data_IF_877435877910
#
_entry.id   IF_877435877910
#
_cell.length_a   1.000
_cell.length_b   1.000
_cell.length_c   1.000
_cell.angle_alpha   90.00
_cell.angle_beta   90.00
_cell.angle_gamma   90.00
#
_symmetry.space_group_name_H-M   'P 1'
#
loop_
_entity.id
_entity.type
_entity.pdbx_description
1 polymer ?
#
# COMPACT_ATOMS: atom_id res chain seq x y z
N UNK A 1 8.64 -11.38 -8.41
CA UNK A 1 8.46 -10.40 -7.23
C UNK A 1 9.75 -10.23 -6.62
N UNK A 2 9.56 -8.85 -5.90
CA UNK A 2 10.67 -8.50 -5.24
C UNK A 2 10.44 -7.54 -3.81
N UNK A 3 11.25 -7.83 -2.91
CA UNK A 3 10.85 -7.27 -1.54
C UNK A 3 10.84 -5.59 -1.97
N UNK A 4 10.02 -4.92 -1.22
CA UNK A 4 9.95 -3.34 -1.49
C UNK A 4 9.90 -2.93 0.35
N UNK A 5 9.64 -1.76 0.31
CA UNK A 5 9.10 -1.04 1.81
C UNK A 5 8.67 0.26 1.54
N UNK A 6 7.65 0.48 2.61
CA UNK A 6 7.24 1.63 2.39
C UNK A 6 8.36 3.41 2.86
N UNK A 7 8.07 4.01 2.71
CA UNK A 7 9.31 5.35 2.33
C UNK A 7 9.13 5.66 4.14
N UNK A 8 8.15 5.45 5.23
CA UNK A 8 8.13 5.85 5.81
C UNK A 8 8.61 4.85 7.19
N UNK A 9 8.53 3.88 7.06
CA UNK A 9 9.67 2.60 7.40
C UNK A 9 11.27 3.07 7.77
N UNK A 10 11.97 3.62 6.61
CA UNK A 10 13.47 4.11 6.27
C UNK A 10 13.99 4.63 7.00
N UNK A 11 13.66 5.79 8.04
CA UNK A 11 13.67 6.47 8.87
C UNK A 11 14.31 5.46 10.22
N UNK A 12 13.91 4.27 10.36
CA UNK A 12 14.67 3.22 11.22
C UNK A 12 15.77 2.70 11.40
N UNK A 13 16.41 3.19 10.13
CA UNK A 13 17.84 2.72 10.06
C UNK A 13 18.72 3.52 10.26
N UNK A 14 18.01 4.67 10.91
CA UNK A 14 19.02 6.00 11.20
C UNK A 14 19.78 6.27 10.50
N UNK A 15 19.38 6.75 8.95
CA UNK A 15 20.09 7.20 8.00
C UNK A 15 19.33 8.59 7.32
N UNK A 16 20.18 9.52 7.02
CA UNK A 16 18.96 10.85 6.34
C UNK A 16 19.21 10.80 5.22
N UNK A 17 19.80 9.95 4.53
CA UNK A 17 19.31 9.36 2.68
C UNK A 17 18.73 8.10 2.95
N UNK A 18 17.33 8.16 2.17
CA UNK A 18 16.99 7.42 2.47
C UNK A 18 17.15 6.01 0.85
N UNK A 19 18.27 6.71 0.18
CA UNK A 19 19.51 5.70 -0.28
C UNK A 19 20.28 4.55 0.23
N UNK A 20 20.72 5.53 1.68
CA UNK A 20 21.58 4.62 2.24
C UNK A 20 21.01 3.56 3.18
N UNK A 21 19.58 4.13 3.55
CA UNK A 21 18.82 3.34 4.41
C UNK A 21 18.20 1.74 3.79
N UNK A 22 17.93 2.16 2.19
CA UNK A 22 17.47 1.06 1.09
C UNK A 22 18.66 0.11 0.90
N UNK A 23 19.89 0.42 1.03
CA UNK A 23 21.83 -0.08 0.31
C UNK A 23 21.41 -0.81 1.54
N UNK A 24 21.71 -0.52 2.86
CA UNK A 24 22.09 -1.11 3.80
C UNK A 24 20.58 -2.37 4.14
N UNK A 25 19.72 -2.10 3.86
CA UNK A 25 18.98 -3.25 3.88
C UNK A 25 18.93 -4.54 2.49
N UNK A 26 19.62 -3.56 1.46
CA UNK A 26 19.81 -4.53 0.30
C UNK A 26 18.52 -4.51 -0.87
N UNK A 27 18.08 -3.49 -0.64
CA UNK A 27 16.48 -3.50 -0.95
C UNK A 27 17.00 -2.02 -2.09
N UNK A 28 16.25 -2.14 -3.41
CA UNK A 28 16.28 -1.30 -4.52
C UNK A 28 14.77 -0.31 -4.96
N UNK A 29 13.97 -0.70 -3.95
CA UNK A 29 12.81 -0.48 -4.35
C UNK A 29 11.87 -0.04 -2.85
N UNK A 30 10.98 1.15 -3.31
CA UNK A 30 10.69 1.54 -2.48
C UNK A 30 8.91 2.44 -2.63
N UNK A 31 7.62 2.08 -1.54
CA UNK A 31 6.69 3.19 -2.07
C UNK A 31 7.03 4.15 -1.58
N UNK A 32 6.38 5.45 -1.97
CA UNK A 32 6.35 6.58 -1.64
C UNK A 32 5.40 7.32 -1.35
N UNK A 33 5.68 7.75 -0.29
CA UNK A 33 4.08 8.69 -0.15
C UNK A 33 3.73 10.06 -0.50
N UNK A 34 2.28 10.18 -0.97
CA UNK A 34 2.27 11.46 -1.55
C UNK A 34 1.49 12.28 -0.61
N UNK A 35 1.70 13.03 -0.40
CA UNK A 35 0.53 14.21 0.15
C UNK A 35 -0.35 14.74 -0.19
N UNK A 36 -1.47 15.21 0.06
CA UNK A 36 -2.90 15.79 -0.24
C UNK A 36 -2.28 16.87 -1.20
N UNK A 37 -1.49 17.40 -0.84
CA UNK A 37 -1.03 18.73 -1.36
C UNK A 37 -0.36 18.30 -2.92
N UNK A 38 -0.59 16.53 -3.27
CA UNK A 38 0.44 16.12 -4.41
C UNK A 38 2.13 16.22 -4.47
N UNK A 39 2.20 16.49 -3.28
CA UNK A 39 3.98 16.74 -2.80
C UNK A 39 4.05 15.03 -2.02
N UNK A 40 5.24 15.37 -2.46
CA UNK A 40 6.38 13.91 -1.93
C UNK A 40 7.84 14.73 -1.53
N UNK A 41 8.01 13.57 -0.40
CA UNK A 41 9.92 14.37 -0.11
C UNK A 41 10.45 13.12 -0.44
N UNK A 42 11.38 13.16 -1.10
CA UNK A 42 12.51 12.26 -1.63
C UNK A 42 13.85 12.94 -1.60
N UNK A 43 14.49 12.42 -0.67
CA UNK A 43 16.24 13.14 -1.11
C UNK A 43 16.65 13.22 -2.75
N UNK A 44 16.69 14.20 -3.45
CA UNK A 44 17.70 13.67 -4.49
C UNK A 44 19.21 14.62 -4.75
N UNK A 45 20.17 13.39 -5.11
CA UNK A 45 21.29 14.25 -5.76
C UNK A 45 21.06 16.10 -5.46
N UNK A 46 21.69 16.57 -5.11
CA UNK A 46 21.80 18.12 -5.18
C UNK A 46 20.55 18.49 -4.16
N UNK A 47 20.47 18.40 -3.38
CA UNK A 47 19.96 18.45 -2.28
C UNK A 47 18.37 19.19 -2.40
N UNK A 48 17.65 19.08 -3.30
CA UNK A 48 16.18 18.84 -3.80
C UNK A 48 15.51 17.69 -2.45
N UNK A 49 14.74 18.15 -2.29
CA UNK A 49 14.10 17.15 -0.90
C UNK A 49 12.68 17.07 -1.45
N UNK A 50 11.88 18.02 -2.23
CA UNK A 50 10.66 17.71 -2.01
C UNK A 50 9.76 18.02 -3.60
N UNK A 51 9.11 17.37 -3.93
CA UNK A 51 8.98 17.35 -5.76
C UNK A 51 7.10 17.43 -5.26
N UNK A 52 6.80 18.48 -6.21
CA UNK A 52 5.04 18.38 -6.98
C UNK A 52 4.73 17.34 -7.88
N UNK A 53 4.11 16.62 -8.03
CA UNK A 53 3.82 15.58 -8.86
C UNK A 53 2.64 16.43 -9.70
N UNK A 54 1.96 17.77 -9.68
CA UNK A 54 1.43 18.27 -10.50
C UNK A 54 2.31 19.74 -11.15
N UNK A 55 3.39 19.50 -11.10
CA UNK A 55 4.34 20.07 -11.72
C UNK A 55 5.18 19.18 -13.03
N UNK A 56 5.62 19.32 -14.14
CA UNK A 56 6.23 18.38 -14.96
C UNK A 56 7.64 18.34 -14.78
N UNK A 57 8.18 19.26 -14.46
CA UNK A 57 9.66 19.90 -13.95
C UNK A 57 9.43 19.02 -13.28
N UNK A 58 9.25 19.09 -12.33
CA UNK A 58 9.33 18.25 -10.51
C UNK A 58 9.14 16.80 -10.84
N UNK A 59 8.34 16.33 -11.65
CA UNK A 59 7.96 15.04 -12.37
C UNK A 59 9.39 14.69 -12.86
N UNK A 60 10.04 15.11 -13.76
CA UNK A 60 11.11 14.85 -14.48
C UNK A 60 12.27 15.07 -13.89
N UNK A 61 12.59 15.73 -12.82
CA UNK A 61 13.55 15.99 -11.60
C UNK A 61 13.68 14.73 -11.05
N UNK A 62 12.15 14.38 -10.18
CA UNK A 62 11.86 13.37 -9.51
C UNK A 62 12.78 11.67 -10.12
N UNK A 63 12.20 11.57 -11.83
CA UNK A 63 12.05 10.77 -12.55
C UNK A 63 13.48 10.30 -12.40
N UNK A 64 14.10 11.62 -12.85
CA UNK A 64 16.31 11.71 -12.99
C UNK A 64 16.65 11.46 -12.01
N UNK A 65 16.18 11.84 -10.73
CA UNK A 65 16.46 11.39 -9.41
C UNK A 65 16.90 9.95 -9.34
N UNK A 66 15.36 9.27 -8.70
CA UNK A 66 15.15 7.69 -8.71
C UNK A 66 16.09 6.72 -10.02
N UNK A 67 16.41 7.36 -11.22
CA UNK A 67 17.30 6.72 -11.97
C UNK A 67 18.59 6.66 -11.87
N UNK A 68 19.07 7.79 -11.58
CA UNK A 68 20.37 7.66 -10.77
C UNK A 68 20.84 7.19 -9.87
N UNK A 69 19.88 7.39 -8.75
CA UNK A 69 20.12 6.59 -7.40
C UNK A 69 19.72 5.23 -7.61
N UNK A 70 19.43 4.33 -8.81
CA UNK A 70 18.99 2.92 -9.03
C UNK A 70 17.85 2.47 -7.99
N UNK A 71 16.79 3.33 -7.41
CA UNK A 71 15.54 3.23 -6.62
C UNK A 71 14.69 3.44 -7.73
N UNK A 72 14.13 2.36 -7.35
CA UNK A 72 12.16 1.82 -8.15
C UNK A 72 11.46 2.34 -7.56
N UNK A 73 10.28 3.43 -7.65
CA UNK A 73 9.17 3.37 -6.69
C UNK A 73 8.11 2.18 -7.47
N UNK A 74 7.89 1.53 -6.32
CA UNK A 74 6.98 0.33 -6.41
C UNK A 74 5.21 0.39 -6.61
N UNK A 75 5.57 1.57 -5.77
CA UNK A 75 3.56 2.45 -6.16
C UNK A 75 4.05 3.89 -5.28
N UNK A 76 2.67 5.24 -5.65
CA UNK A 76 3.06 5.95 -4.93
C UNK A 76 1.12 5.93 -4.36
N UNK A 77 1.59 6.02 -2.56
CA UNK A 77 0.45 6.03 -1.89
C UNK A 77 0.07 7.14 -1.38
N UNK A 78 -1.10 7.30 -1.81
CA UNK A 78 -2.36 8.33 -1.63
C UNK A 78 -2.98 8.48 0.06
N UNK A 79 -3.02 9.68 0.50
CA UNK A 79 -3.82 9.83 1.45
C UNK A 79 -4.99 10.80 1.10
N UNK A 80 -5.65 10.23 0.10
CA UNK A 80 -7.30 10.50 -0.35
C UNK A 80 -8.45 10.50 1.04
N UNK A 81 -9.19 11.42 0.45
CA UNK A 81 -10.52 11.25 1.08
C UNK A 81 -11.51 11.86 0.26
N UNK A 82 -12.53 10.74 -0.29
CA UNK A 82 -13.61 10.86 -1.14
C UNK A 82 -14.54 11.21 -0.47
N UNK A 83 -14.92 11.51 0.81
CA UNK A 83 -16.07 11.71 1.82
C UNK A 83 -15.92 13.24 1.56
N UNK A 84 -14.89 13.99 1.65
CA UNK A 84 -14.46 15.41 1.29
C UNK A 84 -15.37 16.20 0.95
N UNK A 85 -15.51 17.50 1.39
CA UNK A 85 -16.37 18.77 0.83
C UNK A 85 -15.37 19.15 -0.52
N UNK A 86 -13.89 19.34 -0.26
CA UNK A 86 -13.34 19.37 -1.85
C UNK A 86 -12.94 17.63 -2.17
N UNK A 87 -14.28 17.70 -2.86
CA UNK A 87 -14.09 15.93 -3.50
C UNK A 87 -13.27 16.21 -4.93
N UNK A 88 -13.79 17.88 -5.38
CA UNK A 88 -13.10 17.90 -7.20
C UNK A 88 -11.34 18.19 -7.13
N UNK A 89 -10.74 18.42 -5.69
CA UNK A 89 -9.73 18.71 -5.36
C UNK A 89 -8.62 17.77 -5.31
N UNK A 90 -9.54 16.60 -4.52
CA UNK A 90 -9.68 14.81 -4.17
C UNK A 90 -9.48 14.23 -5.77
N UNK A 91 -9.66 14.45 -6.39
CA UNK A 91 -9.80 13.66 -7.78
C UNK A 91 -9.01 14.79 -8.66
N UNK A 92 -8.64 15.65 -8.51
CA UNK A 92 -7.58 16.19 -9.59
C UNK A 92 -5.80 15.75 -9.05
N UNK A 93 -5.75 15.94 -7.96
CA UNK A 93 -4.78 15.36 -6.45
C UNK A 93 -4.33 13.65 -7.25
N UNK A 94 -5.62 12.99 -7.73
CA UNK A 94 -5.24 11.65 -7.56
C UNK A 94 -5.27 11.28 -9.25
N UNK A 95 -5.61 12.29 -10.03
CA UNK A 95 -5.20 12.34 -11.89
C UNK A 95 -3.80 12.72 -11.65
N UNK A 96 -3.56 13.77 -11.17
CA UNK A 96 -1.68 14.36 -11.11
C UNK A 96 -1.15 13.64 -10.90
N UNK A 97 -1.21 12.78 -9.84
CA UNK A 97 -0.71 11.58 -8.99
C UNK A 97 -0.66 10.45 -9.65
N UNK A 98 -1.75 10.39 -10.83
CA UNK A 98 -1.64 9.01 -11.65
C UNK A 98 -0.93 9.22 -12.99
N UNK A 99 -0.73 10.63 -13.27
CA UNK A 99 -0.05 11.19 -14.77
C UNK A 99 1.12 11.09 -14.76
N UNK A 100 2.03 11.63 -12.76
CA UNK A 100 3.60 11.08 -13.14
C UNK A 100 3.75 10.19 -12.68
N UNK A 101 2.93 9.19 -11.83
CA UNK A 101 3.17 7.86 -12.38
C UNK A 101 3.32 7.19 -13.48
N UNK A 102 2.92 7.68 -13.90
CA UNK A 102 2.76 7.04 -15.68
C UNK A 102 4.05 7.91 -16.41
N UNK A 103 4.98 8.81 -16.03
CA UNK A 103 5.39 9.64 -16.65
C UNK A 103 7.41 8.43 -16.16
N UNK A 104 6.86 8.54 -14.47
CA UNK A 104 8.07 8.14 -13.94
C UNK A 104 8.16 6.74 -14.57
N UNK A 105 6.92 5.62 -14.35
CA UNK A 105 6.93 4.57 -14.44
C UNK A 105 6.83 3.74 -13.45
N UNK A 106 5.87 4.21 -12.23
CA UNK A 106 5.61 4.00 -11.35
C UNK A 106 4.26 2.52 -11.63
N UNK A 107 4.58 1.26 -11.60
CA UNK A 107 3.07 0.42 -11.91
C UNK A 107 2.03 0.70 -10.93
N UNK A 108 1.84 0.94 -10.00
CA UNK A 108 0.65 1.62 -9.47
C UNK A 108 0.35 2.80 -8.59
N UNK A 109 -1.01 3.22 -8.27
CA UNK A 109 -1.24 4.01 -7.31
C UNK A 109 -1.90 3.61 -6.08
N UNK A 110 -1.76 3.44 -5.17
CA UNK A 110 -2.60 2.83 -4.32
C UNK A 110 -2.97 4.22 -3.09
N UNK A 111 -4.66 4.10 -3.21
CA UNK A 111 -5.85 5.10 -2.99
C UNK A 111 -6.45 4.51 -1.63
N UNK A 112 -6.94 4.82 -0.10
CA UNK A 112 -7.98 4.61 0.27
C UNK A 112 -9.42 4.90 -0.30
N UNK A 113 -10.39 3.99 0.61
CA UNK A 113 -12.00 4.06 0.29
C UNK A 113 -12.22 4.03 1.36
N UNK A 114 -11.48 5.00 2.70
CA UNK A 114 -12.40 5.37 3.95
C UNK A 114 -13.33 6.27 4.06
N UNK A 115 -14.49 6.86 4.68
CA UNK A 115 -15.37 8.04 4.85
C UNK A 115 -14.61 8.75 5.92
N UNK A 116 -13.75 9.50 6.02
CA UNK A 116 -13.32 10.00 6.72
C UNK A 116 -14.33 11.43 7.50
N UNK A 117 -15.24 11.49 6.91
CA UNK A 117 -16.29 11.98 7.41
C UNK A 117 -17.52 11.33 7.53
N UNK A 118 -18.82 11.50 8.12
CA UNK A 118 -20.37 11.33 8.22
C UNK A 118 -21.13 11.90 7.04
N UNK A 119 -20.74 13.12 6.07
CA UNK A 119 -21.02 14.02 5.35
C UNK A 119 -22.15 12.98 4.07
N UNK A 120 -21.37 11.93 3.71
CA UNK A 120 -22.28 10.86 2.75
C UNK A 120 -22.73 9.83 3.68
N UNK A 121 -23.71 9.30 3.50
CA UNK A 121 -24.33 7.96 3.65
C UNK A 121 -23.49 7.19 2.58
N UNK A 122 -23.13 5.50 2.90
CA UNK A 122 -22.74 4.44 2.04
C UNK A 122 -22.86 4.74 0.77
N UNK A 123 -24.06 4.43 -0.03
CA UNK A 123 -24.64 4.55 -1.29
C UNK A 123 -23.76 6.05 -1.91
N UNK A 124 -23.53 7.05 -1.50
CA UNK A 124 -23.43 8.37 -1.93
C UNK A 124 -21.94 8.16 -2.25
N UNK A 125 -21.27 7.85 -1.34
CA UNK A 125 -19.55 6.87 -0.66
C UNK A 125 -19.21 6.38 -2.28
N UNK A 126 -19.66 5.23 -1.81
CA UNK A 126 -19.33 4.55 -3.25
C UNK A 126 -19.34 4.95 -4.65
N UNK A 127 -20.55 6.02 -4.99
CA UNK A 127 -20.94 6.44 -6.22
C UNK A 127 -20.00 7.62 -6.27
N UNK A 128 -18.67 8.43 -5.19
CA UNK A 128 -17.87 8.99 -4.83
C UNK A 128 -16.76 8.98 -5.48
N UNK A 129 -16.42 7.69 -5.34
CA UNK A 129 -15.36 6.38 -5.07
C UNK A 129 -15.59 5.86 -6.16
N UNK A 130 -16.62 5.66 -7.01
CA UNK A 130 -16.87 5.44 -8.56
C UNK A 130 -16.44 6.11 -9.69
N UNK A 131 -16.83 7.31 -9.38
CA UNK A 131 -16.61 8.48 -10.35
C UNK A 131 -15.15 8.90 -10.27
N UNK A 132 -14.99 9.01 -8.90
CA UNK A 132 -13.10 9.35 -9.00
C UNK A 132 -11.98 8.63 -9.61
N UNK A 133 -12.59 7.36 -10.00
CA UNK A 133 -11.76 6.03 -10.03
C UNK A 133 -11.99 6.07 -11.44
N UNK A 134 -13.24 6.21 -11.95
CA UNK A 134 -13.42 6.55 -13.54
C UNK A 134 -12.60 7.61 -14.29
N UNK A 135 -13.39 8.48 -13.55
CA UNK A 135 -12.31 9.70 -14.25
C UNK A 135 -10.59 9.86 -14.26
N UNK A 136 -10.02 9.07 -13.53
CA UNK A 136 -8.66 9.02 -13.19
C UNK A 136 -8.25 7.95 -14.17
N UNK A 137 -8.96 6.86 -14.16
CA UNK A 137 -8.56 5.70 -15.35
C UNK A 137 -8.62 6.07 -16.74
N UNK A 138 -9.37 6.93 -16.56
CA UNK A 138 -9.81 7.78 -18.41
C UNK A 138 -8.73 8.08 -18.38
N UNK A 139 -8.66 9.34 -17.64
CA UNK A 139 -7.09 10.91 -18.28
C UNK A 139 -6.03 9.84 -17.95
N UNK A 140 -5.55 8.60 -17.37
CA UNK A 140 -4.47 7.78 -17.64
C UNK A 140 -4.36 6.16 -17.64
N UNK A 141 -3.96 6.11 -19.34
CA UNK A 141 -4.71 5.31 -19.47
C UNK A 141 -3.91 4.06 -19.11
N UNK A 142 -2.62 4.30 -19.26
CA UNK A 142 -1.51 3.00 -18.55
C UNK A 142 -1.69 2.90 -17.19
N UNK A 143 -2.23 3.62 -16.01
CA UNK A 143 -2.07 3.57 -14.89
C UNK A 143 -2.69 2.08 -14.12
N UNK A 144 -1.99 1.60 -13.25
CA UNK A 144 -3.05 0.51 -12.30
C UNK A 144 -3.35 1.28 -10.79
N UNK A 145 -4.75 1.04 -10.50
CA UNK A 145 -4.76 1.79 -9.37
C UNK A 145 -5.55 0.57 -8.25
N UNK A 146 -5.01 0.73 -7.10
CA UNK A 146 -5.17 -0.09 -6.15
C UNK A 146 -5.73 0.08 -4.85
N UNK A 147 -6.86 -0.33 -4.76
CA UNK A 147 -7.71 0.37 -2.73
C UNK A 147 -7.32 -0.63 -2.39
N UNK A 148 -6.77 -0.21 -1.15
CA UNK A 148 -6.03 -1.14 -0.27
C UNK A 148 -7.60 -1.39 0.53
N UNK A 149 -7.51 -2.82 1.02
CA UNK A 149 -7.78 -3.58 2.09
C UNK A 149 -7.64 -2.87 3.22
N UNK A 150 -8.54 -1.90 3.90
CA UNK A 150 -7.96 -0.91 4.91
C UNK A 150 -9.21 -0.64 5.77
N UNK A 151 -9.25 -0.44 6.98
CA UNK A 151 -10.27 -0.10 8.08
C UNK A 151 -11.80 -0.87 7.64
N UNK A 152 -12.58 -0.01 8.20
CA UNK A 152 -14.17 -0.47 8.09
C UNK A 152 -14.56 -0.44 6.95
N UNK A 153 -14.39 -0.04 5.70
CA UNK A 153 -14.83 -0.37 4.43
C UNK A 153 -14.22 -1.42 4.00
N UNK A 154 -13.42 -1.19 2.80
CA UNK A 154 -12.53 -1.81 2.21
C UNK A 154 -12.09 -3.37 2.57
N UNK A 155 -12.58 -3.91 3.90
CA UNK A 155 -11.78 -5.07 4.63
C UNK A 155 -13.36 -6.04 4.36
N UNK A 156 -14.50 -5.45 3.76
CA UNK A 156 -15.97 -6.10 3.49
C UNK A 156 -15.61 -6.65 1.86
N UNK A 157 -15.35 -7.90 1.85
CA UNK A 157 -16.05 -8.56 0.56
C UNK A 157 -16.92 -8.04 -0.51
N UNK A 158 -17.92 -7.58 0.33
CA UNK A 158 -19.20 -7.22 -0.55
C UNK A 158 -18.93 -5.85 -0.96
N UNK A 159 -18.41 -4.68 -0.49
CA UNK A 159 -18.10 -3.72 -0.92
C UNK A 159 -16.83 -3.33 -2.43
N UNK A 160 -15.86 -4.50 -2.47
CA UNK A 160 -14.91 -4.83 -2.64
C UNK A 160 -15.73 -5.04 -4.25
N UNK A 161 -16.70 -6.17 -4.14
CA UNK A 161 -17.24 -6.57 -5.50
C UNK A 161 -17.86 -5.86 -6.16
N UNK A 162 -18.68 -4.73 -5.46
CA UNK A 162 -19.35 -3.70 -5.64
C UNK A 162 -18.92 -2.84 -6.55
N UNK A 163 -17.63 -2.18 -5.77
CA UNK A 163 -16.60 -1.16 -6.18
C UNK A 163 -16.43 -1.56 -7.98
N UNK A 164 -15.93 -2.76 -7.72
CA UNK A 164 -15.23 -3.50 -9.01
C UNK A 164 -16.35 -3.68 -9.72
N UNK A 165 -17.15 -4.33 -9.60
CA UNK A 165 -18.71 -4.15 -10.44
C UNK A 165 -18.96 -2.74 -11.03
N UNK A 166 -18.95 -1.64 -10.32
CA UNK A 166 -19.36 -0.12 -10.73
C UNK A 166 -18.69 0.45 -11.41
N UNK A 167 -17.28 -0.06 -11.32
CA UNK A 167 -16.31 0.87 -11.92
C UNK A 167 -16.00 -0.28 -13.41
N UNK A 168 -15.81 -1.47 -13.30
CA UNK A 168 -15.96 -2.30 -14.73
C UNK A 168 -14.66 -1.98 -15.46
N UNK A 169 -13.69 -1.54 -14.49
CA UNK A 169 -11.87 -1.42 -15.17
C UNK A 169 -11.20 -2.36 -14.71
N UNK A 170 -10.25 -3.78 -15.48
CA UNK A 170 -9.72 -4.06 -15.25
C UNK A 170 -8.04 -3.45 -14.41
N UNK A 171 -8.17 -2.16 -15.07
CA UNK A 171 -6.67 -1.76 -14.36
C UNK A 171 -6.79 -1.22 -12.76
N UNK A 172 -8.53 -1.49 -12.78
CA UNK A 172 -8.72 -0.53 -10.95
C UNK A 172 -8.54 -2.25 -10.26
N UNK A 173 -8.16 -2.49 -9.39
CA UNK A 173 -7.77 -3.43 -8.16
C UNK A 173 -7.02 -3.05 -7.16
N UNK A 174 -6.75 -4.12 -6.04
CA UNK A 174 -6.44 -4.06 -4.82
C UNK A 174 -4.99 -4.01 -5.08
N UNK A 175 -4.40 -3.16 -3.88
CA UNK A 175 -3.31 -3.22 -2.72
C UNK A 175 -3.71 -4.15 -1.73
N UNK A 176 -3.30 -5.25 -2.05
CA UNK A 176 -3.31 -6.12 -1.03
C UNK A 176 -2.43 -5.87 0.41
N UNK A 177 -3.28 -5.86 1.46
CA UNK A 177 -2.27 -5.32 2.66
C UNK A 177 -2.86 -7.24 3.51
N UNK A 178 -2.00 -7.37 3.89
CA UNK A 178 -2.22 -8.90 4.31
C UNK A 178 -2.57 -9.20 5.45
N UNK A 179 -2.63 -8.44 6.49
CA UNK A 179 -2.57 -8.19 7.67
C UNK A 179 -4.44 -7.81 7.71
N UNK A 180 -4.59 -6.86 6.96
CA UNK A 180 -6.21 -5.57 7.19
C UNK A 180 -7.43 -7.15 7.56
N UNK A 181 -7.44 -7.52 6.11
CA UNK A 181 -8.61 -8.61 6.56
C UNK A 181 -8.35 -9.70 8.08
N UNK A 182 -7.37 -10.07 8.08
CA UNK A 182 -7.57 -10.70 9.58
C UNK A 182 -7.53 -9.43 10.92
N UNK A 183 -7.00 -8.46 10.72
CA UNK A 183 -7.43 -6.97 11.91
C UNK A 183 -9.13 -7.13 11.69
N UNK A 184 -9.71 -7.20 10.48
CA UNK A 184 -11.20 -6.72 10.80
C UNK A 184 -12.03 -7.63 10.71
N UNK A 185 -11.29 -8.96 11.48
CA UNK A 185 -11.93 -10.33 12.53
C UNK A 185 -12.38 -11.65 11.47
N UNK A 186 -12.15 -11.28 10.54
CA UNK A 186 -11.81 -12.51 9.43
C UNK A 186 -11.46 -13.66 9.94
N UNK A 187 -11.97 -14.86 10.32
CA UNK A 187 -10.69 -16.22 10.34
C UNK A 187 -9.64 -16.24 9.46
N UNK A 188 -8.72 -16.91 10.09
CA UNK A 188 -7.46 -17.17 9.47
C UNK A 188 -7.57 -17.74 7.96
N UNK A 189 -8.17 -18.89 8.05
CA UNK A 189 -8.52 -19.54 6.61
C UNK A 189 -9.40 -18.74 5.60
N UNK A 190 -10.17 -17.97 5.93
CA UNK A 190 -11.29 -17.12 5.46
C UNK A 190 -10.12 -15.53 5.09
N UNK A 191 -9.23 -15.26 5.63
CA UNK A 191 -8.45 -14.08 4.84
C UNK A 191 -7.58 -14.92 3.57
N UNK A 192 -7.29 -15.89 3.74
CA UNK A 192 -6.53 -17.15 2.59
C UNK A 192 -7.28 -16.76 1.28
N UNK A 193 -8.97 -17.48 1.88
CA UNK A 193 -9.72 -17.42 0.30
C UNK A 193 -9.98 -16.31 0.10
N UNK A 194 -10.27 -15.21 0.54
CA UNK A 194 -10.84 -13.51 -0.10
C UNK A 194 -9.11 -13.77 -0.43
N UNK A 195 -7.88 -13.54 -0.30
CA UNK A 195 -6.99 -13.05 -0.45
C UNK A 195 -6.62 -14.28 -2.46
N UNK A 196 -7.15 -15.68 -2.54
CA UNK A 196 -7.38 -16.49 -3.64
C UNK A 196 -7.84 -15.93 -4.38
N UNK A 197 -9.35 -15.33 -3.84
CA UNK A 197 -10.62 -14.78 -4.90
C UNK A 197 -10.09 -13.54 -5.55
N UNK A 198 -9.25 -12.19 -5.17
CA UNK A 198 -8.78 -11.13 -5.50
C UNK A 198 -7.38 -11.24 -5.55
N UNK A 199 -6.82 -11.98 -5.84
CA UNK A 199 -5.01 -12.29 -6.26
C UNK A 199 -4.80 -11.79 -7.86
N UNK A 200 -5.72 -11.86 -8.43
CA UNK A 200 -5.69 -11.43 -9.96
C UNK A 200 -6.01 -10.41 -10.44
N UNK A 201 -6.58 -9.16 -9.01
CA UNK A 201 -6.70 -8.08 -9.45
C UNK A 201 -5.50 -7.20 -8.37
N UNK A 202 -4.80 -8.01 -7.96
CA UNK A 202 -3.88 -7.24 -6.82
C UNK A 202 -2.35 -6.53 -7.82
N UNK A 203 -2.49 -4.85 -7.52
CA UNK A 203 -1.53 -4.37 -8.48
C UNK A 203 -0.32 -3.58 -7.16
N UNK A 204 -0.84 -4.01 -5.84
CA UNK A 204 0.74 -3.38 -5.10
C UNK A 204 0.36 -4.29 -3.73
N UNK A 205 1.05 -4.56 -3.18
CA UNK A 205 1.01 -5.17 -1.65
C UNK A 205 1.67 -4.22 -0.39
N UNK A 206 1.31 -4.54 0.92
CA UNK A 206 1.36 -4.43 1.96
C UNK A 206 1.83 -5.66 2.65
N UNK A 207 2.93 -6.09 3.62
CA UNK A 207 3.11 -7.22 4.12
C UNK A 207 2.73 -6.20 5.74
N UNK A 208 2.18 -7.10 6.28
CA UNK A 208 2.19 -7.04 7.84
C UNK A 208 1.75 -8.29 8.68
N UNK A 209 2.11 -8.17 9.65
CA UNK A 209 1.59 -9.81 10.72
C UNK A 209 1.21 -9.37 11.95
N UNK A 210 0.36 -9.98 12.28
CA UNK A 210 -0.87 -10.39 13.63
C UNK A 210 -0.83 -11.60 14.19
N UNK A 211 -0.33 -11.90 15.39
CA UNK A 211 -0.50 -13.17 16.50
C UNK A 211 -1.08 -13.00 17.39
N UNK A 212 -2.65 -13.96 16.77
CA UNK A 212 -3.53 -13.98 18.00
C UNK A 212 -3.59 -15.37 18.54
N UNK A 213 -4.39 -15.59 19.57
CA UNK A 213 -4.05 -17.03 20.27
C UNK A 213 -4.85 -18.35 19.35
N UNK A 214 -4.03 -19.16 19.76
CA UNK A 214 -4.46 -20.14 18.61
C UNK A 214 -6.14 -20.37 18.74
N UNK A 215 -6.58 -20.40 19.77
CA UNK A 215 -8.08 -20.92 19.90
C UNK A 215 -9.21 -20.03 18.97
N UNK A 216 -8.73 -18.15 19.20
CA UNK A 216 -9.53 -17.80 17.99
C UNK A 216 -8.42 -17.52 16.47
N UNK A 217 -7.80 -17.81 16.12
CA UNK A 217 -7.28 -17.41 14.87
C UNK A 217 -8.50 -18.08 13.80
N UNK A 218 -8.69 -18.87 14.02
CA UNK A 218 -10.36 -19.58 12.95
C UNK A 218 -11.51 -19.28 13.01
N UNK A 219 -11.63 -17.79 14.47
CA UNK A 219 -13.22 -17.39 15.02
C UNK A 219 -13.35 -15.94 14.39
N UNK A 220 -14.51 -15.61 14.30
CA UNK A 220 -14.41 -14.19 13.81
C UNK A 220 -14.55 -13.21 14.83
N UNK A 221 -13.67 -12.21 14.81
CA UNK A 221 -13.85 -11.63 16.22
C UNK A 221 -14.60 -10.25 15.55
N UNK A 222 -14.09 -9.43 16.68
CA UNK A 222 -14.23 -7.78 16.15
C UNK A 222 -13.33 -7.27 15.83
N UNK A 223 -13.70 -6.16 14.88
CA UNK A 223 -12.39 -5.30 14.27
C UNK A 223 -11.57 -4.94 15.17
N UNK A 224 -10.16 -4.70 14.69
CA UNK A 224 -9.25 -4.28 15.41
C UNK A 224 -9.17 -5.38 16.40
N UNK A 225 -9.76 -6.21 17.20
CA UNK A 225 -9.42 -7.05 18.30
C UNK A 225 -7.75 -6.59 19.09
N UNK A 226 -7.91 -6.32 19.97
CA UNK A 226 -6.54 -6.23 20.48
C UNK A 226 -5.27 -5.60 19.54
N UNK A 227 -5.55 -5.07 18.49
CA UNK A 227 -4.44 -5.21 17.49
C UNK A 227 -2.96 -4.43 18.20
N UNK A 228 -2.99 -3.46 18.70
CA UNK A 228 -1.64 -3.47 20.28
C UNK A 228 -0.95 -4.00 20.77
N UNK A 229 -1.60 -5.23 20.99
CA UNK A 229 -1.29 -6.33 21.72
C UNK A 229 -0.55 -7.41 20.78
N UNK A 230 -1.87 -7.84 19.81
CA UNK A 230 -0.93 -8.96 18.78
C UNK A 230 -0.38 -8.78 17.27
N UNK A 231 -0.31 -6.75 17.29
CA UNK A 231 0.49 -6.67 15.99
C UNK A 231 1.36 -7.46 16.51
N UNK A 232 2.44 -8.13 15.55
CA UNK A 232 4.06 -8.62 15.73
C UNK A 232 4.79 -8.48 14.42
N UNK A 233 6.30 -8.57 14.26
CA UNK A 233 7.16 -8.77 13.32
C UNK A 233 6.63 -9.90 12.19
N UNK A 234 6.40 -9.81 10.89
CA UNK A 234 6.54 -10.02 9.74
C UNK A 234 6.29 -11.42 9.84
N UNK A 235 7.75 -11.85 10.19
CA UNK A 235 8.41 -13.09 10.44
C UNK A 235 7.91 -14.32 11.50
N UNK A 236 6.69 -13.81 11.98
CA UNK A 236 6.48 -13.46 13.59
C UNK A 236 5.06 -14.03 13.60
N UNK A 237 4.13 -13.77 12.83
CA UNK A 237 2.52 -13.84 12.58
C UNK A 237 2.07 -14.96 12.41
N UNK A 238 1.02 -14.78 12.53
CA UNK A 238 -0.01 -16.35 11.82
C UNK A 238 -0.42 -16.42 10.63
N UNK A 239 -0.24 -14.91 9.67
CA UNK A 239 -0.37 -15.17 8.37
C UNK A 239 1.02 -15.57 7.40
N UNK A 240 0.52 -16.93 7.29
CA UNK A 240 1.77 -17.61 6.58
C UNK A 240 1.75 -16.83 5.04
N UNK A 241 2.91 -15.89 5.16
CA UNK A 241 3.54 -15.44 3.83
C UNK A 241 3.53 -15.93 2.63
N UNK A 242 4.70 -17.05 3.00
CA UNK A 242 4.98 -18.44 1.81
C UNK A 242 3.49 -19.21 1.63
N UNK A 243 2.30 -18.82 1.93
CA UNK A 243 0.93 -19.14 1.02
C UNK A 243 0.85 -18.38 0.23
N UNK A 244 0.61 -17.11 1.09
CA UNK A 244 0.07 -15.83 0.09
C UNK A 244 1.32 -15.51 -0.80
N UNK A 245 2.74 -15.42 -1.00
CA UNK A 245 2.90 -15.56 -2.28
C UNK A 245 3.30 -16.42 -3.40
N UNK A 246 2.81 -17.96 -2.70
CA UNK A 246 1.93 -18.74 -3.30
C UNK A 246 0.83 -18.35 -4.35
N UNK A 247 -0.31 -17.98 -3.79
CA UNK A 247 -1.07 -17.87 -4.40
C UNK A 247 -1.03 -16.44 -5.31
N UNK A 248 -0.59 -15.24 -4.76
CA UNK A 248 0.20 -14.38 -5.74
C UNK A 248 1.06 -14.42 -7.06
N UNK A 249 1.58 -15.78 -6.70
CA UNK A 249 2.24 -16.18 -8.25
C UNK A 249 1.29 -16.48 -8.79
N UNK A 250 1.24 -17.95 -8.28
CA UNK A 250 -0.30 -18.44 -9.70
C UNK A 250 -0.78 -17.53 -10.51
N UNK A 251 -1.60 -16.37 -9.60
CA UNK A 251 -2.44 -15.75 -9.80
C UNK A 251 -1.27 -14.14 -11.37
N UNK A 252 -0.09 -14.64 -11.35
CA UNK A 252 0.41 -14.31 -12.01
C UNK A 252 1.09 -12.72 -11.16
N UNK A 253 0.96 -11.84 -10.18
CA UNK A 253 1.55 -11.21 -9.60
C UNK A 253 3.10 -11.14 -9.56
N UNK A 254 3.42 -9.78 -10.22
CA UNK A 254 5.32 -9.92 -10.32
C UNK A 254 6.10 -8.90 -9.71
N UNK A 255 5.10 -8.20 -9.05
CA UNK A 255 5.50 -6.63 -8.25
C UNK A 255 5.74 -6.82 -6.88
N UNK A 256 6.10 -5.89 -6.13
CA UNK A 256 6.93 -5.76 -4.79
C UNK A 256 5.83 -6.50 -4.00
N UNK A 257 6.67 -7.24 -2.67
CA UNK A 257 6.45 -7.17 -1.59
C UNK A 257 6.38 -6.21 -0.83
N UNK A 258 5.76 -5.04 -0.11
CA UNK A 258 6.10 -4.32 0.24
C UNK A 258 5.71 -4.19 1.88
N UNK A 259 7.10 -3.98 2.25
CA UNK A 259 7.24 -4.44 4.15
C UNK A 259 6.19 -2.69 4.40
N UNK A 260 5.32 -3.60 4.96
CA UNK A 260 4.37 -2.62 6.08
C UNK A 260 4.40 -2.72 7.82
N UNK A 261 5.49 -2.87 8.71
CA UNK A 261 5.57 -3.23 10.36
C UNK A 261 5.22 -2.28 10.95
N UNK A 262 3.99 -2.39 11.23
CA UNK A 262 3.38 -1.84 12.29
C UNK A 262 4.02 -2.03 13.32
N UNK A 263 4.53 -2.98 13.88
CA UNK A 263 4.86 -3.49 15.26
C UNK A 263 6.12 -2.91 15.59
N UNK A 264 7.21 -2.36 14.86
CA UNK A 264 8.34 -1.69 15.22
C UNK A 264 8.20 -0.85 16.56
N UNK A 265 7.15 0.28 16.51
CA UNK A 265 6.29 1.14 17.66
C UNK A 265 6.80 0.31 19.15
N UNK A 266 6.80 -1.35 19.05
CA UNK A 266 6.63 -2.27 20.28
C UNK A 266 8.14 -2.53 20.83
N UNK A 267 9.45 -1.85 20.60
CA UNK A 267 10.39 -2.27 20.49
C UNK A 267 11.30 -1.08 20.41
N UNK A 268 12.68 -1.12 21.44
CA UNK A 268 13.70 0.05 21.35
C UNK A 268 14.09 0.52 19.49
N UNK A 269 14.61 1.47 19.68
CA UNK A 269 15.56 2.10 18.39
C UNK A 269 16.40 1.04 17.98
N UNK A 270 17.38 0.72 18.83
CA UNK A 270 18.25 -0.27 18.73
C UNK A 270 17.44 -1.49 17.85
N UNK A 271 16.45 -2.06 18.54
CA UNK A 271 15.89 -3.11 18.30
C UNK A 271 14.98 -3.46 16.89
N UNK A 272 14.28 -2.24 16.70
CA UNK A 272 13.83 -1.72 15.33
C UNK A 272 14.51 -2.18 14.50
N UNK A 273 16.02 -1.74 13.96
CA UNK A 273 16.57 -2.19 13.34
C UNK A 273 17.26 -3.40 12.83
N UNK A 274 16.86 -4.51 13.87
CA UNK A 274 17.03 -5.87 13.67
C UNK A 274 15.67 -6.66 13.19
N UNK A 275 14.78 -6.13 13.67
CA UNK A 275 13.38 -6.64 13.47
C UNK A 275 13.18 -6.21 12.05
N UNK A 276 13.63 -5.25 11.53
CA UNK A 276 13.39 -4.74 9.79
C UNK A 276 14.25 -5.02 9.25
N UNK A 277 15.57 -5.54 9.71
CA UNK A 277 16.25 -6.50 8.46
C UNK A 277 15.83 -8.01 8.47
N UNK A 278 15.14 -8.36 9.56
CA UNK A 278 14.71 -9.58 9.62
C UNK A 278 13.49 -10.36 9.03
N UNK A 279 12.39 -8.75 9.03
CA UNK A 279 11.74 -8.79 8.20
C UNK A 279 12.07 -8.83 6.76
N UNK A 280 12.64 -8.16 5.91
CA UNK A 280 13.38 -8.19 5.04
C UNK A 280 13.76 -9.64 4.51
N UNK A 281 14.89 -10.46 5.80
CA UNK A 281 15.32 -11.20 5.06
C UNK A 281 14.56 -12.65 4.71
N UNK A 282 13.36 -12.39 6.21
CA UNK A 282 12.16 -13.39 6.00
C UNK A 282 11.27 -13.59 4.52
N UNK A 283 11.32 -12.34 3.78
CA UNK A 283 10.15 -12.17 2.61
C UNK A 283 11.50 -12.25 1.40
N UNK A 284 12.76 -11.88 1.66
CA UNK A 284 13.60 -12.64 0.41
C UNK A 284 13.35 -14.08 0.52
N UNK A 285 13.58 -14.76 1.67
CA UNK A 285 13.87 -15.93 1.70
C UNK A 285 12.56 -16.87 1.18
N UNK A 286 11.30 -16.32 0.63
CA UNK A 286 9.80 -16.52 -0.27
C UNK A 286 10.12 -16.35 -1.42
N UNK A 287 10.81 -15.59 -2.00
CA UNK A 287 11.18 -15.62 -3.65
C UNK A 287 12.01 -16.52 -4.38
#
# INVERSE_FOLDING_TARGET
MYVSIRDCMLPVMGKSDPCEALAELGLASVEITVGKDTKLSWVAPGGKNTFALSNDKDVDELKAALKKQRVGACAFLMGNDFSSEDFDGEVKALVATCKAAEVIGVPAVRVDMLPHTKRLNDEEFVKACVKAMKLALRECPKIRIGVENHGGTSNRPEFIERIFGDIGEVRFGLTLDTGNFYWYGHPLEQVYKIIEKYASRVYHTHIKNISYPKEIRNTRREVGYKYGEYVCPIYQGDVDHKRVVAILRKAGYGHGLCIEDESLGKFSEAERKNVLRKDVEHLKSLL
#
